data_IF_624727652583
#
_entry.id   IF_624727652583
#
_cell.length_a   1.000
_cell.length_b   1.000
_cell.length_c   1.000
_cell.angle_alpha   90.00
_cell.angle_beta   90.00
_cell.angle_gamma   90.00
#
_symmetry.space_group_name_H-M   'P 1'
#
loop_
_entity.id
_entity.type
_entity.pdbx_description
1 polymer ?
#
# COMPACT_ATOMS: atom_id res chain seq x y z
N UNK A 1 55.35 -0.74 -1.58
CA UNK A 1 53.67 -0.81 -1.28
C UNK A 1 53.53 -1.55 -2.85
N UNK A 2 53.14 -3.05 -2.50
CA UNK A 2 52.89 -3.99 -3.76
C UNK A 2 51.42 -2.99 -4.69
N UNK A 3 51.46 -2.75 -5.77
CA UNK A 3 50.89 -2.23 -6.63
C UNK A 3 49.38 -3.15 -6.63
N UNK A 4 48.36 -3.06 -5.84
CA UNK A 4 47.36 -3.87 -5.92
C UNK A 4 46.76 -3.66 -7.45
N UNK A 5 46.75 -4.87 -8.10
CA UNK A 5 45.98 -4.26 -9.51
C UNK A 5 44.91 -4.54 -9.38
N UNK A 6 44.10 -3.50 -8.96
CA UNK A 6 42.25 -3.49 -9.22
C UNK A 6 41.83 -3.68 -10.09
N UNK A 7 42.12 -4.65 -11.04
CA UNK A 7 42.06 -4.70 -12.75
C UNK A 7 40.82 -6.23 -13.32
N UNK A 8 40.79 -6.73 -11.76
CA UNK A 8 40.13 -8.22 -11.79
C UNK A 8 38.53 -7.98 -11.88
N UNK A 9 37.56 -7.97 -12.33
CA UNK A 9 35.97 -8.07 -12.93
C UNK A 9 35.48 -9.42 -11.64
N UNK A 10 35.70 -9.07 -10.53
CA UNK A 10 35.68 -10.13 -9.97
C UNK A 10 33.80 -11.04 -9.77
N UNK A 11 33.31 -9.39 -9.87
CA UNK A 11 31.82 -10.43 -10.51
C UNK A 11 31.43 -10.19 -11.84
N UNK A 12 31.94 -10.60 -12.32
CA UNK A 12 32.09 -11.16 -13.61
C UNK A 12 32.34 -12.67 -13.89
N UNK A 13 33.24 -12.84 -12.94
CA UNK A 13 33.69 -14.27 -12.81
C UNK A 13 32.80 -15.34 -12.89
N UNK A 14 33.28 -16.74 -12.76
CA UNK A 14 32.37 -17.70 -12.90
C UNK A 14 32.19 -17.84 -10.63
N UNK A 15 31.01 -17.86 -10.71
CA UNK A 15 30.87 -18.60 -9.54
C UNK A 15 31.17 -20.12 -9.21
N UNK A 16 31.65 -20.22 -7.45
CA UNK A 16 32.08 -21.88 -7.31
C UNK A 16 31.17 -22.57 -7.36
N UNK A 17 29.84 -22.36 -7.19
CA UNK A 17 28.37 -22.88 -7.33
C UNK A 17 27.54 -22.14 -8.42
N UNK A 18 27.43 -23.09 -9.45
CA UNK A 18 26.47 -22.83 -10.75
C UNK A 18 25.26 -22.14 -10.13
N UNK A 19 24.43 -21.40 -9.09
CA UNK A 19 23.61 -21.07 -9.17
C UNK A 19 23.00 -19.89 -9.56
N UNK A 20 21.76 -19.64 -10.30
CA UNK A 20 21.08 -18.45 -10.02
C UNK A 20 20.45 -18.23 -9.39
N UNK A 21 20.08 -16.45 -8.72
CA UNK A 21 19.26 -16.19 -7.75
C UNK A 21 18.76 -15.28 -8.29
N UNK A 22 17.44 -15.19 -7.76
CA UNK A 22 16.18 -14.62 -7.86
C UNK A 22 15.89 -12.99 -7.51
N UNK A 23 16.90 -12.66 -6.69
CA UNK A 23 17.04 -11.27 -6.20
C UNK A 23 18.70 -11.09 -5.67
N UNK A 24 19.01 -10.16 -6.64
CA UNK A 24 20.35 -9.50 -5.49
C UNK A 24 20.52 -8.17 -6.24
N UNK A 25 20.98 -7.33 -5.01
CA UNK A 25 20.74 -6.12 -4.82
C UNK A 25 20.97 -5.32 -3.79
N UNK A 26 20.48 -3.85 -3.72
CA UNK A 26 20.56 -3.23 -2.89
C UNK A 26 19.42 -2.72 -1.54
N UNK A 27 18.99 -2.38 -0.49
CA UNK A 27 17.98 -2.56 0.12
C UNK A 27 17.68 -1.48 1.37
N UNK A 28 16.72 -0.23 1.30
CA UNK A 28 17.12 0.61 2.37
C UNK A 28 17.61 1.37 2.19
N UNK A 29 18.16 1.73 0.90
CA UNK A 29 18.07 3.47 0.60
C UNK A 29 18.10 4.14 0.75
N UNK A 30 17.81 5.35 1.53
CA UNK A 30 17.56 6.75 2.07
C UNK A 30 17.34 7.86 0.73
N UNK A 31 17.06 8.18 0.14
CA UNK A 31 17.36 9.42 -0.53
C UNK A 31 15.78 10.53 -0.38
N UNK A 32 16.29 11.89 -0.56
CA UNK A 32 15.32 12.95 -0.95
C UNK A 32 14.84 12.39 -2.73
N UNK A 33 13.46 12.21 -3.00
CA UNK A 33 13.27 12.06 -4.23
C UNK A 33 12.25 13.07 -4.25
N UNK A 34 11.87 13.83 -5.62
CA UNK A 34 11.13 14.71 -6.17
C UNK A 34 9.94 14.34 -6.54
N UNK A 35 8.92 14.19 -6.05
CA UNK A 35 7.38 13.38 -6.93
C UNK A 35 6.49 14.58 -6.96
N UNK A 36 5.82 14.49 -8.92
CA UNK A 36 5.06 14.90 -9.69
C UNK A 36 3.89 14.89 -8.72
N UNK A 37 2.90 15.44 -8.51
CA UNK A 37 1.44 15.05 -7.95
C UNK A 37 0.60 16.37 -9.10
N UNK A 38 -0.29 16.20 -9.47
CA UNK A 38 -0.68 16.61 -10.74
C UNK A 38 0.09 18.21 -11.56
N UNK A 39 0.01 19.48 -10.83
CA UNK A 39 0.82 20.22 -11.61
C UNK A 39 1.81 21.17 -10.19
N UNK A 40 1.52 19.98 -8.98
CA UNK A 40 2.36 20.45 -8.06
C UNK A 40 3.43 19.25 -7.84
N UNK A 41 4.61 19.87 -7.51
CA UNK A 41 6.11 19.20 -6.87
C UNK A 41 6.03 18.92 -5.62
N UNK A 42 6.55 17.74 -5.06
CA UNK A 42 6.79 17.71 -3.50
C UNK A 42 8.58 16.90 -3.35
N UNK A 43 9.19 17.36 -2.41
CA UNK A 43 10.24 16.82 -2.13
C UNK A 43 9.86 15.71 -0.86
N UNK A 44 10.27 14.48 -0.71
CA UNK A 44 9.99 13.29 -0.30
C UNK A 44 10.79 12.92 0.49
N UNK A 45 11.24 12.16 1.73
CA UNK A 45 12.07 11.36 2.18
C UNK A 45 11.27 9.92 1.17
N UNK A 46 12.46 9.06 1.07
CA UNK A 46 11.90 8.04 0.48
C UNK A 46 13.29 7.06 0.97
N UNK A 47 12.65 5.65 0.89
CA UNK A 47 13.46 4.41 0.85
C UNK A 47 13.28 3.62 -0.34
N UNK A 48 14.28 3.75 -0.65
CA UNK A 48 14.46 2.65 -2.14
C UNK A 48 14.77 0.99 -2.20
N UNK A 49 14.34 0.52 -3.05
CA UNK A 49 15.22 -1.17 -2.67
C UNK A 49 15.47 -1.69 -4.44
N UNK A 50 16.50 -1.88 -4.92
CA UNK A 50 16.54 -2.74 -6.18
C UNK A 50 17.33 -3.67 -6.29
N UNK A 51 16.85 -4.99 -6.81
CA UNK A 51 17.13 -5.80 -7.20
C UNK A 51 17.31 -6.62 -8.65
N UNK A 52 18.44 -7.19 -9.38
CA UNK A 52 18.05 -7.93 -9.95
C UNK A 52 17.97 -9.29 -9.80
N UNK A 53 17.74 -10.18 -11.08
CA UNK A 53 18.37 -11.52 -11.27
C UNK A 53 19.67 -11.80 -12.01
N UNK A 54 20.01 -12.64 -11.17
CA UNK A 54 21.55 -13.18 -11.32
C UNK A 54 21.66 -14.52 -12.35
N UNK A 55 21.81 -14.45 -13.28
CA UNK A 55 22.72 -15.82 -13.79
C UNK A 55 23.60 -16.76 -13.24
N UNK A 56 23.29 -18.00 -13.59
CA UNK A 56 24.69 -18.99 -12.40
C UNK A 56 25.89 -18.83 -12.64
N UNK A 57 25.90 -18.44 -14.07
CA UNK A 57 27.30 -18.37 -14.81
C UNK A 57 28.05 -16.75 -14.24
N UNK A 58 27.02 -15.87 -13.61
CA UNK A 58 27.96 -14.39 -12.87
C UNK A 58 27.74 -14.89 -11.29
N UNK A 59 28.95 -14.44 -11.06
CA UNK A 59 29.33 -14.24 -9.69
C UNK A 59 29.28 -13.65 -8.99
N UNK A 60 28.91 -12.36 -9.41
CA UNK A 60 27.60 -11.24 -8.82
C UNK A 60 27.51 -9.86 -9.16
N UNK A 61 26.47 -9.08 -8.72
CA UNK A 61 26.56 -7.67 -9.23
C UNK A 61 26.94 -6.39 -8.93
N UNK A 62 27.45 -5.61 -9.55
CA UNK A 62 28.13 -4.34 -9.47
C UNK A 62 27.95 -3.43 -8.73
N UNK A 63 27.61 -3.32 -7.24
CA UNK A 63 26.84 -2.91 -6.10
C UNK A 63 26.92 -1.44 -5.72
N UNK A 64 27.96 -0.87 -6.48
CA UNK A 64 28.06 0.36 -6.73
C UNK A 64 27.26 1.40 -7.58
N UNK A 65 26.56 0.18 -8.50
CA UNK A 65 26.03 1.00 -9.97
C UNK A 65 24.86 1.36 -9.25
N UNK A 66 24.27 0.34 -8.36
CA UNK A 66 22.87 0.78 -7.98
C UNK A 66 22.59 2.35 -7.42
N UNK A 67 23.78 2.09 -6.49
CA UNK A 67 23.79 4.34 -6.13
C UNK A 67 23.92 5.17 -7.01
N UNK A 68 24.67 5.11 -7.95
CA UNK A 68 24.89 5.98 -9.09
C UNK A 68 23.47 5.53 -10.49
N UNK A 69 22.98 4.88 -10.48
CA UNK A 69 21.43 4.83 -11.11
C UNK A 69 20.93 5.55 -10.17
N UNK A 70 20.66 5.52 -9.16
CA UNK A 70 19.45 6.13 -8.40
C UNK A 70 20.18 7.75 -8.28
N UNK A 71 21.39 8.26 -8.53
CA UNK A 71 21.68 9.66 -8.47
C UNK A 71 21.21 10.50 -9.68
N UNK A 72 21.83 9.10 -11.18
CA UNK A 72 21.31 9.81 -12.35
C UNK A 72 19.60 10.14 -12.16
N UNK A 73 18.99 8.55 -12.21
CA UNK A 73 17.77 8.53 -12.00
C UNK A 73 17.15 10.09 -11.45
N UNK A 74 17.06 10.55 -10.07
CA UNK A 74 16.99 11.52 -9.24
C UNK A 74 17.27 13.15 -9.81
N UNK A 75 18.59 12.95 -10.43
CA UNK A 75 19.34 13.93 -10.84
C UNK A 75 18.13 14.71 -12.41
N UNK A 76 18.25 14.07 -13.05
CA UNK A 76 17.46 13.52 -14.27
C UNK A 76 15.79 14.19 -13.83
N UNK A 77 15.63 13.94 -12.67
CA UNK A 77 14.08 14.58 -12.45
C UNK A 77 14.08 15.90 -11.87
N UNK A 78 15.47 16.20 -11.48
CA UNK A 78 15.51 17.39 -10.66
C UNK A 78 15.83 17.95 -11.96
N UNK A 79 16.55 18.07 -12.90
CA UNK A 79 16.86 18.67 -13.99
C UNK A 79 15.49 19.26 -15.11
N UNK A 80 14.62 17.91 -14.97
CA UNK A 80 13.35 18.16 -15.86
C UNK A 80 12.21 18.15 -15.13
N UNK A 81 11.09 17.43 -15.64
CA UNK A 81 9.62 17.52 -14.98
C UNK A 81 9.71 16.22 -13.74
N UNK A 82 9.40 16.60 -11.96
CA UNK A 82 9.15 15.06 -11.38
C UNK A 82 8.18 14.21 -12.11
N UNK A 83 8.52 13.53 -11.84
CA UNK A 83 7.86 11.80 -12.39
C UNK A 83 6.34 11.36 -10.97
N UNK A 84 5.95 10.86 -11.50
CA UNK A 84 4.91 10.35 -10.74
C UNK A 84 5.97 9.18 -10.00
N UNK A 85 5.53 8.24 -8.82
CA UNK A 85 6.76 7.29 -8.22
C UNK A 85 6.56 6.06 -8.81
N UNK A 86 5.81 5.74 -9.11
CA UNK A 86 5.78 4.29 -10.12
C UNK A 86 6.56 4.69 -11.38
N UNK A 87 6.53 5.83 -11.75
CA UNK A 87 7.24 5.94 -13.14
C UNK A 87 8.86 5.84 -13.08
N UNK A 88 9.10 6.52 -11.85
CA UNK A 88 10.28 6.63 -11.33
C UNK A 88 10.59 5.24 -11.45
N UNK A 89 10.16 4.13 -10.23
CA UNK A 89 10.60 3.14 -9.99
C UNK A 89 10.87 2.38 -11.84
N UNK A 90 9.72 2.70 -12.50
CA UNK A 90 9.68 2.21 -13.81
C UNK A 90 11.32 2.49 -14.25
N UNK A 91 11.66 4.09 -14.62
CA UNK A 91 12.76 4.52 -15.40
C UNK A 91 13.64 3.67 -14.42
N UNK A 92 14.03 3.84 -13.18
CA UNK A 92 15.45 3.03 -12.38
C UNK A 92 15.39 1.62 -12.86
N UNK A 93 13.98 0.85 -13.05
CA UNK A 93 14.23 -0.95 -12.91
C UNK A 93 14.81 -1.29 -14.67
N UNK A 94 14.58 -0.18 -15.58
CA UNK A 94 14.97 0.08 -16.95
C UNK A 94 15.95 -0.08 -17.05
N UNK A 95 16.78 1.18 -16.28
CA UNK A 95 18.07 1.56 -16.47
C UNK A 95 19.24 0.33 -15.69
N UNK A 96 18.68 -0.18 -14.50
CA UNK A 96 19.32 -1.07 -13.88
C UNK A 96 19.38 -2.38 -14.99
N UNK A 97 18.54 -2.95 -15.56
CA UNK A 97 18.45 -3.53 -16.57
C UNK A 97 19.87 -3.59 -17.65
N UNK A 98 19.52 -2.76 -17.91
CA UNK A 98 20.34 -2.11 -19.49
C UNK A 98 21.99 -2.05 -18.74
N UNK A 99 22.20 -1.36 -17.48
CA UNK A 99 23.35 -1.31 -17.07
C UNK A 99 24.13 -2.07 -16.32
N UNK A 100 23.54 -3.20 -15.72
CA UNK A 100 23.51 -4.26 -15.09
C UNK A 100 24.08 -5.77 -16.23
N UNK A 101 23.30 -5.78 -17.32
CA UNK A 101 22.92 -6.56 -18.10
C UNK A 101 22.10 -7.90 -17.19
N UNK A 102 21.18 -7.55 -16.72
CA UNK A 102 20.42 -8.19 -16.09
C UNK A 102 19.20 -9.04 -16.76
N UNK A 103 18.89 -9.95 -16.46
CA UNK A 103 17.26 -10.74 -16.97
C UNK A 103 16.36 -9.59 -17.00
N UNK A 104 16.22 -9.44 -15.39
CA UNK A 104 15.21 -8.46 -14.73
C UNK A 104 15.49 -7.69 -14.20
N UNK A 105 14.76 -6.00 -13.69
CA UNK A 105 14.96 -5.58 -12.39
C UNK A 105 14.15 -5.20 -12.00
N UNK A 106 14.07 -5.32 -10.65
CA UNK A 106 12.83 -5.10 -9.71
C UNK A 106 13.05 -3.77 -8.78
N UNK A 107 11.72 -2.48 -8.89
CA UNK A 107 12.83 -1.48 -8.09
C UNK A 107 11.06 -1.00 -7.02
N UNK A 108 11.40 -1.06 -5.73
CA UNK A 108 10.44 -0.13 -4.87
C UNK A 108 11.00 0.86 -4.48
N UNK A 109 10.07 1.92 -3.95
CA UNK A 109 9.98 3.04 -3.69
C UNK A 109 8.73 3.42 -2.39
N UNK A 110 8.99 3.95 -1.11
CA UNK A 110 8.49 3.59 -0.22
C UNK A 110 8.70 5.47 0.52
N UNK A 111 7.96 6.37 -0.36
CA UNK A 111 8.39 8.14 0.19
C UNK A 111 7.01 8.00 1.37
N UNK A 112 7.63 9.59 2.16
CA UNK A 112 6.63 9.97 3.02
C UNK A 112 5.76 10.99 2.63
N UNK A 113 4.43 10.72 2.28
CA UNK A 113 4.16 12.00 1.73
C UNK A 113 3.17 12.70 2.66
N UNK A 114 3.31 14.10 2.50
CA UNK A 114 2.25 15.20 3.44
C UNK A 114 0.98 14.94 2.83
N UNK A 115 -0.19 14.53 3.25
CA UNK A 115 -1.37 15.18 2.37
C UNK A 115 -1.84 15.91 3.35
N UNK A 116 -3.22 17.52 3.12
CA UNK A 116 -3.49 18.24 3.84
C UNK A 116 -5.41 17.63 4.28
N UNK A 117 -5.67 17.80 4.64
CA UNK A 117 -7.57 17.50 5.03
C UNK A 117 -7.80 18.42 5.70
N UNK A 118 -9.51 18.34 5.88
CA UNK A 118 -10.23 19.64 7.07
C UNK A 118 -10.44 18.47 8.34
N UNK A 119 -10.34 18.62 9.10
CA UNK A 119 -11.26 17.88 10.31
C UNK A 119 -12.77 18.00 10.15
N UNK A 120 -13.66 16.49 10.34
CA UNK A 120 -14.92 16.65 9.54
C UNK A 120 -16.05 17.25 10.00
N UNK A 121 -15.87 18.01 11.53
CA UNK A 121 -16.81 18.99 11.96
C UNK A 121 -16.58 20.42 12.29
N UNK A 122 -14.86 20.87 12.72
CA UNK A 122 -14.83 22.01 12.34
C UNK A 122 -14.04 22.16 11.48
N UNK A 123 -14.23 21.99 10.30
CA UNK A 123 -13.45 22.43 8.93
C UNK A 123 -11.84 22.48 9.52
N UNK A 124 -11.23 22.20 10.41
CA UNK A 124 -9.94 22.92 10.23
C UNK A 124 -8.41 22.00 9.77
N UNK A 125 -7.51 23.02 9.08
CA UNK A 125 -6.85 22.12 8.20
C UNK A 125 -6.07 21.43 9.05
N UNK A 126 -5.50 20.38 8.81
CA UNK A 126 -4.58 19.50 9.21
C UNK A 126 -3.77 18.32 8.22
N UNK A 127 -2.55 18.43 9.23
CA UNK A 127 -1.57 17.55 7.88
C UNK A 127 -1.48 16.20 7.95
N UNK A 128 -1.45 15.25 7.57
CA UNK A 128 -1.16 14.17 7.89
C UNK A 128 -0.14 13.18 6.87
N UNK A 129 0.61 11.80 7.48
CA UNK A 129 1.60 11.45 6.53
C UNK A 129 0.84 10.10 6.10
N UNK A 130 0.94 9.85 5.30
CA UNK A 130 0.68 8.54 4.42
C UNK A 130 2.14 8.23 3.68
N UNK A 131 2.15 6.49 3.45
CA UNK A 131 3.20 6.34 2.28
C UNK A 131 2.75 6.47 1.01
N UNK A 132 3.73 6.49 0.36
CA UNK A 132 3.19 6.79 -0.90
C UNK A 132 3.93 5.71 -2.08
N UNK A 133 3.74 4.61 -2.46
CA UNK A 133 4.48 3.16 -2.80
C UNK A 133 4.58 3.58 -4.67
N UNK A 134 5.98 2.91 -5.37
CA UNK A 134 6.02 2.92 -6.49
C UNK A 134 6.56 1.57 -6.75
N UNK A 135 6.55 0.80 -7.28
CA UNK A 135 6.88 -0.67 -7.59
C UNK A 135 6.95 -1.00 -8.80
N UNK A 136 8.01 -0.74 -9.80
CA UNK A 136 7.98 -1.67 -10.68
C UNK A 136 9.09 -3.16 -11.14
N UNK A 137 8.46 -3.74 -12.35
CA UNK A 137 9.69 -4.31 -12.84
C UNK A 137 10.01 -4.25 -13.78
N UNK A 138 11.22 -4.51 -14.99
CA UNK A 138 11.95 -4.57 -16.37
C UNK A 138 12.55 -5.32 -16.66
N UNK A 139 12.74 -5.82 -17.62
CA UNK A 139 13.12 -7.08 -18.38
C UNK A 139 13.09 -6.54 -19.93
N UNK A 140 13.95 -7.27 -20.50
CA UNK A 140 13.61 -7.08 -22.51
C UNK A 140 12.77 -7.54 -22.93
N UNK A 141 11.56 -7.39 -22.32
CA UNK A 141 9.95 -7.40 -22.85
C UNK A 141 9.50 -6.50 -22.85
N UNK A 142 10.01 -5.71 -21.47
CA UNK A 142 9.21 -4.75 -20.92
C UNK A 142 9.11 -4.16 -19.88
N UNK A 143 8.48 -3.59 -19.24
CA UNK A 143 8.23 -3.58 -18.09
C UNK A 143 6.61 -2.89 -17.69
N UNK A 144 6.70 -3.26 -16.39
CA UNK A 144 4.99 -3.15 -15.12
C UNK A 144 5.39 -2.16 -14.43
N UNK A 145 4.75 -1.65 -13.56
CA UNK A 145 4.57 -0.37 -12.52
C UNK A 145 3.27 -0.97 -12.20
N UNK A 146 3.02 -0.34 -10.43
CA UNK A 146 2.44 -0.33 -9.81
C UNK A 146 2.34 0.98 -9.05
N UNK A 147 0.97 1.84 -8.57
CA UNK A 147 1.25 2.78 -7.53
C UNK A 147 0.39 2.11 -6.38
N UNK A 148 0.56 2.60 -5.24
CA UNK A 148 0.04 2.28 -4.04
C UNK A 148 0.01 3.26 -2.92
N UNK A 149 -0.79 3.07 -1.82
CA UNK A 149 -0.48 3.53 -0.82
C UNK A 149 -0.71 3.13 0.54
N UNK A 150 -0.39 3.36 1.73
CA UNK A 150 -0.63 3.09 2.98
C UNK A 150 -0.63 4.17 3.74
N UNK A 151 -2.58 3.83 4.34
CA UNK A 151 -2.78 4.59 4.77
C UNK A 151 -3.66 3.84 6.27
N UNK A 152 -3.49 4.97 7.34
CA UNK A 152 -3.82 4.71 8.62
C UNK A 152 -5.11 5.29 9.15
N UNK A 153 -5.72 4.39 9.56
CA UNK A 153 -7.76 4.45 10.27
C UNK A 153 -7.84 4.00 11.87
N UNK A 154 -9.05 3.76 11.87
CA UNK A 154 -9.42 2.96 12.98
C UNK A 154 -10.73 1.70 12.49
N UNK A 155 -10.13 0.47 13.17
CA UNK A 155 -11.29 -0.13 12.72
C UNK A 155 -11.83 -0.47 14.17
N UNK A 156 -13.14 -0.46 14.24
CA UNK A 156 -14.08 -1.23 15.37
C UNK A 156 -14.51 -2.39 15.58
N UNK A 157 -14.27 -3.38 16.41
CA UNK A 157 -14.46 -4.74 16.33
C UNK A 157 -16.09 -5.09 15.75
N UNK A 158 -16.65 -5.55 15.27
CA UNK A 158 -17.81 -6.38 15.13
C UNK A 158 -18.53 -7.27 16.13
N UNK A 159 -17.64 -8.35 16.43
CA UNK A 159 -17.50 -8.97 17.21
C UNK A 159 -17.91 -8.68 18.24
N UNK A 160 -16.82 -7.95 19.28
CA UNK A 160 -17.21 -7.59 21.16
C UNK A 160 -18.19 -6.62 21.25
N UNK A 161 -18.69 -5.52 19.48
CA UNK A 161 -19.92 -4.93 19.68
C UNK A 161 -21.13 -5.66 19.76
N UNK A 162 -21.46 -7.04 19.18
CA UNK A 162 -22.43 -7.88 19.24
C UNK A 162 -22.55 -8.19 20.50
N UNK A 163 -21.26 -8.76 21.22
CA UNK A 163 -21.31 -9.23 23.17
C UNK A 163 -21.94 -7.89 23.38
N UNK A 164 -21.30 -6.83 23.54
CA UNK A 164 -22.01 -5.79 24.40
C UNK A 164 -23.36 -5.52 24.05
N UNK A 165 -23.85 -5.73 22.78
CA UNK A 165 -25.59 -5.50 22.48
C UNK A 165 -26.39 -7.18 22.57
N UNK A 166 -25.79 -7.81 23.11
CA UNK A 166 -26.96 -8.91 23.44
C UNK A 166 -26.28 -8.37 25.41
N UNK A 167 -25.39 -7.87 25.82
CA UNK A 167 -25.78 -8.11 27.33
C UNK A 167 -26.27 -6.90 27.55
N UNK A 168 -26.58 -5.33 26.46
CA UNK A 168 -27.39 -4.28 26.90
C UNK A 168 -28.91 -5.00 26.75
N UNK A 169 -28.94 -5.46 25.78
CA UNK A 169 -30.06 -6.34 25.86
C UNK A 169 -30.94 -6.72 26.60
N UNK A 170 -29.97 -7.72 27.07
CA UNK A 170 -30.15 -8.70 28.68
C UNK A 170 -31.16 -7.51 29.87
N UNK A 171 -30.02 -6.58 30.38
CA UNK A 171 -30.16 -5.34 31.02
C UNK A 171 -31.69 -4.37 30.85
N UNK A 172 -31.68 -4.36 29.93
CA UNK A 172 -32.90 -3.21 29.50
C UNK A 172 -33.41 -3.84 29.71
N UNK A 173 -34.08 -5.37 29.27
CA UNK A 173 -35.46 -6.56 29.59
C UNK A 173 -35.24 -6.60 30.90
N UNK A 174 -34.33 -7.09 31.54
CA UNK A 174 -34.40 -6.80 33.05
C UNK A 174 -34.73 -5.54 34.24
N UNK A 175 -34.91 -4.31 33.60
CA UNK A 175 -34.91 -3.23 34.18
C UNK A 175 -36.66 -2.96 33.50
N UNK A 176 -37.09 -3.62 33.14
CA UNK A 176 -38.60 -3.92 32.65
C UNK A 176 -39.19 -2.85 30.80
N UNK A 177 -38.08 -2.57 30.07
CA UNK A 177 -38.05 -1.89 28.64
C UNK A 177 -38.65 -2.95 27.71
N UNK A 178 -39.74 -2.93 27.20
CA UNK A 178 -40.36 -4.02 26.27
C UNK A 178 -39.32 -4.28 25.04
N UNK A 179 -39.28 -5.23 24.21
CA UNK A 179 -38.23 -5.39 23.26
C UNK A 179 -38.07 -4.30 22.24
N UNK A 180 -39.39 -3.98 21.67
CA UNK A 180 -39.57 -2.56 21.02
C UNK A 180 -38.55 -1.50 21.29
N UNK A 181 -38.80 -0.86 22.57
CA UNK A 181 -38.24 0.09 23.04
C UNK A 181 -36.74 -0.52 22.83
N UNK A 182 -36.14 -1.35 23.52
CA UNK A 182 -34.73 -2.19 24.00
C UNK A 182 -34.10 -2.32 22.28
N UNK A 183 -34.87 -2.70 21.22
CA UNK A 183 -34.10 -2.23 20.08
C UNK A 183 -33.87 -0.76 19.41
N UNK A 184 -34.93 -0.22 19.93
CA UNK A 184 -34.72 1.35 19.31
C UNK A 184 -33.77 2.08 20.22
N UNK A 185 -33.44 1.97 21.27
CA UNK A 185 -32.62 2.45 21.85
C UNK A 185 -31.31 1.86 21.77
N UNK A 186 -31.09 0.58 21.11
CA UNK A 186 -29.71 0.48 21.00
C UNK A 186 -29.39 0.48 19.16
N UNK A 187 -30.48 1.05 18.33
CA UNK A 187 -30.42 1.73 17.34
C UNK A 187 -30.00 3.26 17.48
N UNK A 188 -30.36 3.82 18.34
CA UNK A 188 -29.79 5.25 18.90
C UNK A 188 -28.69 5.49 19.25
N UNK A 189 -27.87 4.67 20.57
CA UNK A 189 -27.08 4.73 20.62
C UNK A 189 -25.54 3.98 20.32
N UNK A 190 -24.65 4.65 20.26
CA UNK A 190 -23.31 3.73 19.24
C UNK A 190 -23.10 3.06 20.84
N UNK A 191 -22.81 1.56 20.21
CA UNK A 191 -22.20 0.51 21.11
C UNK A 191 -20.80 0.67 21.61
N UNK A 192 -20.28 0.31 22.79
CA UNK A 192 -19.29 0.26 22.52
C UNK A 192 -18.33 -0.97 22.40
N UNK A 193 -17.05 -1.08 22.04
CA UNK A 193 -16.27 -2.31 21.77
C UNK A 193 -15.09 -1.97 21.97
N UNK A 194 -14.20 -2.66 21.90
CA UNK A 194 -12.38 -2.09 21.39
C UNK A 194 -12.40 -2.24 20.04
N UNK A 195 -11.37 -0.86 19.69
CA UNK A 195 -10.55 -0.64 18.44
C UNK A 195 -9.67 -0.10 18.84
N UNK A 196 -9.13 -0.34 17.48
CA UNK A 196 -7.58 0.08 17.26
C UNK A 196 -7.20 0.60 16.15
N UNK A 197 -6.03 1.47 15.59
CA UNK A 197 -5.28 1.56 14.57
C UNK A 197 -5.16 0.64 13.67
N UNK A 198 -5.52 0.68 12.11
CA UNK A 198 -5.48 -0.22 11.13
C UNK A 198 -4.45 0.68 9.85
N UNK A 199 -3.66 -0.40 9.44
CA UNK A 199 -2.93 0.22 8.21
C UNK A 199 -3.26 -0.71 6.91
N UNK A 200 -4.10 0.69 6.02
CA UNK A 200 -4.53 -0.43 4.76
C UNK A 200 -3.70 0.03 3.72
N UNK A 201 -2.95 -0.85 2.96
CA UNK A 201 -2.29 -1.05 1.66
C UNK A 201 -3.14 -1.54 0.28
N UNK A 202 -3.08 -0.53 -0.21
CA UNK A 202 -3.74 -0.46 -1.85
C UNK A 202 -2.89 -0.43 -3.15
N UNK A 203 -2.98 -1.46 -3.49
CA UNK A 203 -1.84 -1.41 -4.80
C UNK A 203 -2.56 -1.35 -5.73
N UNK A 204 -2.40 -0.52 -6.78
CA UNK A 204 -2.39 -0.60 -8.49
C UNK A 204 -2.00 -0.90 -9.33
N UNK A 205 -1.74 -2.07 -10.31
CA UNK A 205 -1.07 -1.79 -11.11
C UNK A 205 -1.47 -1.90 -12.77
N UNK A 206 -0.80 -0.64 -13.06
CA UNK A 206 -1.35 -0.51 -14.29
C UNK A 206 -0.63 0.51 -15.04
N UNK A 207 -0.96 0.94 -16.58
CA UNK A 207 0.13 1.72 -17.44
C UNK A 207 -0.44 2.97 -17.35
N UNK A 208 -1.72 3.02 -16.63
CA UNK A 208 -2.31 4.58 -16.90
C UNK A 208 -2.43 5.06 -15.44
N UNK A 209 -2.23 6.72 -15.48
CA UNK A 209 -1.51 7.86 -14.75
C UNK A 209 -2.70 7.63 -13.93
N UNK A 210 -2.40 7.73 -12.58
CA UNK A 210 -3.56 7.64 -11.11
C UNK A 210 -3.44 8.78 -10.51
N UNK A 211 -4.25 9.55 -9.43
CA UNK A 211 -4.11 10.55 -8.92
C UNK A 211 -4.05 9.33 -7.39
N UNK A 212 -2.90 9.27 -6.62
CA UNK A 212 -2.99 8.78 -5.38
C UNK A 212 -3.67 9.15 -4.36
N UNK A 213 -4.47 10.79 -4.29
CA UNK A 213 -4.89 10.84 -3.37
C UNK A 213 -6.17 10.31 -3.47
N UNK A 214 -6.78 9.71 -4.79
CA UNK A 214 -7.91 9.03 -4.86
C UNK A 214 -7.54 7.56 -3.73
N UNK A 215 -6.78 6.68 -4.07
CA UNK A 215 -6.17 5.52 -3.04
C UNK A 215 -6.52 5.83 -2.00
N UNK A 216 -5.46 7.49 -1.63
CA UNK A 216 -5.58 6.96 0.08
C UNK A 216 -7.09 7.16 0.40
N UNK A 217 -7.97 8.54 -0.33
CA UNK A 217 -9.70 8.57 0.11
C UNK A 217 -9.98 6.81 0.19
N UNK A 218 -9.72 6.00 -0.96
CA UNK A 218 -10.24 4.36 -1.27
C UNK A 218 -10.11 3.74 0.05
N UNK A 219 -8.58 4.08 0.59
CA UNK A 219 -7.87 3.13 1.22
C UNK A 219 -8.62 3.64 3.17
N UNK A 220 -8.83 4.56 3.35
CA UNK A 220 -9.50 4.95 4.65
C UNK A 220 -10.90 5.01 4.40
N UNK A 221 -11.64 5.12 3.67
CA UNK A 221 -12.96 4.91 3.57
C UNK A 221 -13.04 3.25 3.89
N UNK A 222 -12.25 2.25 3.93
CA UNK A 222 -12.14 1.09 4.01
C UNK A 222 -12.46 0.78 5.56
N UNK A 223 -12.19 1.88 6.15
CA UNK A 223 -11.94 1.14 7.69
C UNK A 223 -13.11 1.87 8.52
N UNK A 224 -13.09 1.68 9.56
CA UNK A 224 -14.26 1.79 10.00
C UNK A 224 -14.47 3.41 10.45
N UNK A 225 -13.07 4.55 10.63
CA UNK A 225 -13.11 5.64 10.82
C UNK A 225 -12.05 6.40 9.90
N UNK A 226 -11.60 7.06 9.65
CA UNK A 226 -10.20 7.69 9.79
C UNK A 226 -9.40 8.74 10.96
N UNK A 227 -8.41 8.64 10.94
CA UNK A 227 -7.90 9.28 11.81
C UNK A 227 -7.48 10.83 11.55
N UNK A 228 -7.27 11.63 12.54
CA UNK A 228 -6.59 13.21 12.04
C UNK A 228 -5.56 13.50 13.28
N UNK A 229 -4.69 14.22 12.93
CA UNK A 229 -3.21 14.60 13.81
C UNK A 229 -3.82 15.88 14.73
N UNK A 230 -5.28 16.39 14.11
CA UNK A 230 -5.59 17.61 14.92
C UNK A 230 -6.84 17.47 15.09
N UNK A 231 -7.64 17.70 16.09
CA UNK A 231 -8.99 17.10 16.56
C UNK A 231 -9.30 18.25 17.93
N UNK A 232 -10.81 18.74 17.36
CA UNK A 232 -11.51 19.39 18.67
C UNK A 232 -12.66 18.38 18.73
N UNK A 233 -13.35 18.74 20.48
CA UNK A 233 -14.32 18.19 20.65
C UNK A 233 -15.66 17.26 19.85
N UNK A 234 -15.67 18.62 18.91
CA UNK A 234 -17.01 17.91 18.13
C UNK A 234 -16.41 17.16 16.87
N UNK A 235 -15.08 17.06 16.40
CA UNK A 235 -14.52 16.32 15.64
C UNK A 235 -14.11 15.36 16.19
N UNK A 236 -13.65 14.99 17.82
CA UNK A 236 -13.31 13.55 18.51
C UNK A 236 -14.83 13.08 18.80
N UNK A 237 -15.87 13.73 18.75
CA UNK A 237 -17.22 12.70 19.01
C UNK A 237 -17.41 12.13 17.69
N UNK A 238 -17.24 12.76 16.34
CA UNK A 238 -17.61 12.50 15.23
C UNK A 238 -17.18 11.34 14.72
N UNK A 239 -15.55 11.24 15.15
CA UNK A 239 -14.59 10.06 15.01
C UNK A 239 -15.36 8.53 15.75
N UNK A 240 -15.36 9.21 17.01
CA UNK A 240 -15.80 8.04 18.02
C UNK A 240 -17.35 7.75 17.47
N UNK A 241 -18.12 8.35 17.16
CA UNK A 241 -19.70 7.41 16.60
C UNK A 241 -19.25 6.78 15.72
N UNK A 242 -19.00 7.25 14.32
CA UNK A 242 -18.50 7.41 13.24
C UNK A 242 -18.19 5.78 13.00
N UNK A 243 -16.75 5.74 13.84
CA UNK A 243 -15.89 4.04 13.97
C UNK A 243 -17.39 3.22 14.41
N UNK A 244 -17.66 3.68 15.42
CA UNK A 244 -18.65 2.80 16.45
C UNK A 244 -19.96 2.06 15.67
N UNK A 245 -20.81 3.18 14.74
CA UNK A 245 -21.44 2.88 13.86
C UNK A 245 -21.33 2.06 12.42
N UNK A 246 -19.78 1.51 12.09
CA UNK A 246 -19.57 1.36 10.95
C UNK A 246 -18.26 0.25 11.75
N UNK A 247 -18.71 -1.14 12.48
CA UNK A 247 -17.68 -1.82 12.74
C UNK A 247 -17.26 -2.35 11.63
N UNK A 248 -16.06 -2.89 11.42
CA UNK A 248 -15.65 -3.61 10.25
C UNK A 248 -14.26 -4.49 11.02
N UNK A 249 -14.68 -5.73 10.42
CA UNK A 249 -12.93 -6.77 10.63
C UNK A 249 -11.84 -6.76 9.42
N UNK A 250 -10.81 -7.05 9.83
CA UNK A 250 -10.02 -6.66 8.61
C UNK A 250 -10.66 -7.28 7.53
N UNK A 251 -10.86 -8.36 7.33
CA UNK A 251 -11.28 -9.06 6.25
C UNK A 251 -12.69 -7.74 5.47
N UNK A 252 -13.67 -7.16 6.33
CA UNK A 252 -14.29 -6.73 5.57
C UNK A 252 -13.73 -5.06 4.78
N UNK A 253 -12.33 -4.32 5.95
CA UNK A 253 -11.55 -3.64 5.14
C UNK A 253 -11.10 -3.93 3.94
N UNK A 254 -10.47 -5.10 3.80
CA UNK A 254 -10.15 -5.85 2.52
C UNK A 254 -11.12 -5.52 1.34
N UNK A 255 -12.16 -5.96 1.67
CA UNK A 255 -13.31 -6.23 0.60
C UNK A 255 -13.54 -5.08 0.35
N UNK A 256 -13.98 -3.91 1.20
CA UNK A 256 -14.37 -2.67 0.63
C UNK A 256 -13.17 -1.76 0.30
N UNK A 257 -12.11 -1.81 0.96
CA UNK A 257 -10.81 -0.82 -0.39
C UNK A 257 -10.88 -1.61 -1.50
N UNK A 258 -10.64 -3.06 -1.96
CA UNK A 258 -10.94 -3.68 -3.34
C UNK A 258 -12.24 -3.01 -4.65
N UNK A 259 -13.39 -3.15 -3.56
CA UNK A 259 -14.69 -2.99 -4.21
C UNK A 259 -14.63 -1.47 -4.42
N UNK A 260 -14.20 -0.33 -3.47
CA UNK A 260 -14.23 1.22 -3.41
C UNK A 260 -12.80 1.42 -4.44
N UNK A 261 -11.93 0.75 -4.67
CA UNK A 261 -11.06 1.21 -6.13
C UNK A 261 -11.54 0.45 -7.61
N UNK A 262 -12.52 -0.52 -7.53
CA UNK A 262 -13.01 -0.86 -8.77
C UNK A 262 -13.70 -0.02 -9.10
N UNK A 263 -14.88 0.42 -8.29
CA UNK A 263 -16.11 1.52 -8.19
C UNK A 263 -15.82 3.00 -8.45
N UNK A 264 -14.37 3.53 -8.06
CA UNK A 264 -13.62 4.50 -8.29
C UNK A 264 -12.81 4.55 -9.13
N UNK A 265 -12.45 3.81 -9.75
CA UNK A 265 -11.07 3.83 -11.13
C UNK A 265 -11.95 2.90 -12.32
N UNK A 266 -12.85 2.90 -12.82
CA UNK A 266 -13.69 2.69 -13.58
C UNK A 266 -13.09 2.30 -15.25
N UNK A 267 -12.41 2.98 -15.32
CA UNK A 267 -10.90 3.26 -16.88
C UNK A 267 -9.91 1.57 -17.10
N UNK A 268 -10.17 1.22 -15.85
CA UNK A 268 -9.20 -0.09 -15.20
C UNK A 268 -9.62 -1.24 -16.17
N UNK A 269 -8.35 -1.68 -16.56
CA UNK A 269 -8.63 -3.03 -18.07
C UNK A 269 -8.85 -4.65 -16.59
N UNK A 270 -9.08 -5.41 -17.39
CA UNK A 270 -9.10 -6.85 -16.75
C UNK A 270 -8.05 -7.19 -16.51
N UNK A 271 -6.83 -6.99 -17.02
CA UNK A 271 -5.73 -7.33 -17.07
C UNK A 271 -4.52 -6.35 -16.44
N UNK A 272 -5.24 -5.47 -15.58
CA UNK A 272 -4.29 -4.71 -14.76
C UNK A 272 -4.60 -5.26 -13.48
N UNK A 273 -3.97 -5.29 -12.35
CA UNK A 273 -3.81 -5.38 -11.05
C UNK A 273 -4.44 -4.79 -9.66
N UNK A 274 -4.70 -5.74 -8.86
CA UNK A 274 -5.70 -4.91 -7.76
C UNK A 274 -4.56 -5.44 -6.35
N UNK A 275 -4.09 -5.16 -5.23
CA UNK A 275 -3.86 -5.39 -4.00
C UNK A 275 -4.44 -4.31 -2.80
N UNK A 276 -5.53 -5.47 -1.94
CA UNK A 276 -5.46 -4.37 -0.83
C UNK A 276 -5.28 -5.46 0.79
N UNK A 277 -4.47 -5.01 1.59
CA UNK A 277 -4.24 -5.47 2.57
C UNK A 277 -4.54 -4.19 3.73
N UNK A 278 -5.33 -5.15 4.69
CA UNK A 278 -5.15 -4.61 6.16
C UNK A 278 -4.89 -5.29 6.88
N UNK A 279 -3.83 -4.67 8.26
CA UNK A 279 -3.16 -4.77 9.20
C UNK A 279 -3.96 -3.95 10.42
N UNK A 280 -4.48 -5.08 11.72
CA UNK A 280 -5.28 -4.44 12.46
C UNK A 280 -3.90 -4.42 13.86
N UNK A 281 -3.68 -3.17 13.98
CA UNK A 281 -2.71 -3.30 15.87
C UNK A 281 -3.48 -3.07 17.15
N UNK A 282 -4.31 -5.09 17.29
CA UNK A 282 -4.94 -5.22 18.40
C UNK A 282 -4.20 -5.00 19.46
N UNK A 283 -5.59 -4.17 20.20
CA UNK A 283 -5.56 -3.56 21.56
C UNK A 283 -5.83 -4.66 23.03
N UNK A 284 -6.53 -5.32 22.53
CA UNK A 284 -6.93 -6.52 23.83
C UNK A 284 -6.76 -8.03 23.62
N UNK A 285 -5.27 -7.90 22.06
CA UNK A 285 -4.68 -9.17 21.89
C UNK A 285 -3.00 -9.06 21.68
N UNK A 286 -2.47 -9.81 22.29
CA UNK A 286 -1.26 -9.60 22.01
C UNK A 286 -0.25 -9.92 20.87
N UNK A 287 -1.19 -9.92 19.59
CA UNK A 287 -0.68 -10.16 18.21
C UNK A 287 -1.69 -9.31 17.44
N UNK A 288 -1.49 -8.47 16.20
CA UNK A 288 -1.70 -8.27 15.27
C UNK A 288 -2.56 -9.45 14.01
N UNK A 289 -3.10 -8.75 13.57
CA UNK A 289 -4.26 -9.75 12.64
C UNK A 289 -4.12 -8.80 11.36
N UNK A 290 -4.33 -9.87 10.38
CA UNK A 290 -4.16 -9.11 8.92
C UNK A 290 -5.27 -9.94 7.86
N UNK A 291 -5.20 -9.41 6.80
CA UNK A 291 -6.21 -9.66 5.59
C UNK A 291 -5.38 -9.24 4.10
N UNK A 292 -5.79 -10.29 3.46
CA UNK A 292 -5.22 -9.87 2.04
C UNK A 292 -6.13 -10.18 0.80
N UNK A 293 -6.24 -9.43 -0.41
CA UNK A 293 -6.50 -9.84 -1.39
C UNK A 293 -6.16 -9.08 -2.28
N UNK A 294 -5.67 -10.07 -3.47
CA UNK A 294 -5.00 -9.58 -4.84
C UNK A 294 -5.55 -10.37 -6.16
N UNK A 295 -5.18 -9.80 -7.02
CA UNK A 295 -5.75 -10.31 -8.41
C UNK A 295 -5.26 -8.83 -9.20
N UNK A 296 -5.87 -9.75 -10.64
CA UNK A 296 -6.22 -8.84 -11.82
C UNK A 296 -8.02 -8.42 -11.51
N UNK A 297 -7.89 -6.99 -12.21
CA UNK A 297 -9.48 -6.71 -12.22
C UNK A 297 -10.64 -7.57 -12.45
N UNK A 298 -9.97 -8.16 -13.95
CA UNK A 298 -11.17 -8.92 -14.49
C UNK A 298 -11.05 -10.23 -13.56
N UNK A 299 -9.88 -10.87 -12.67
CA UNK A 299 -10.29 -11.95 -11.99
C UNK A 299 -11.36 -11.33 -10.87
N UNK A 300 -11.17 -10.15 -9.65
CA UNK A 300 -11.74 -9.53 -8.72
C UNK A 300 -13.24 -8.89 -9.04
N UNK A 301 -13.32 -9.31 -10.50
CA UNK A 301 -15.08 -8.15 -11.25
C UNK A 301 -15.76 -9.92 -11.66
N UNK A 302 -14.79 -10.79 -11.92
CA UNK A 302 -15.68 -12.23 -11.77
C UNK A 302 -15.96 -12.48 -10.96
N UNK A 303 -14.92 -12.71 -9.62
CA UNK A 303 -15.59 -13.17 -8.51
C UNK A 303 -16.61 -12.03 -7.76
N UNK A 304 -16.56 -10.97 -7.46
CA UNK A 304 -17.64 -10.06 -7.25
C UNK A 304 -18.87 -10.45 -7.99
N UNK A 305 -18.97 -11.13 -9.79
CA UNK A 305 -19.84 -11.36 -10.26
C UNK A 305 -20.82 -12.76 -9.88
N UNK A 306 -19.92 -13.66 -9.95
CA UNK A 306 -20.23 -15.19 -9.46
C UNK A 306 -20.30 -15.26 -8.39
N UNK A 307 -19.71 -15.09 -7.34
CA UNK A 307 -19.78 -15.48 -5.73
C UNK A 307 -18.49 -16.53 -5.45
N UNK A 308 -17.94 -17.43 -6.20
CA UNK A 308 -17.42 -18.13 -6.22
C UNK A 308 -15.51 -17.87 -6.46
N UNK A 309 -15.05 -18.01 -5.15
CA UNK A 309 -12.98 -18.04 -5.65
C UNK A 309 -12.85 -18.43 -6.82
N UNK A 310 -11.97 -17.67 -7.08
CA UNK A 310 -11.34 -17.37 -8.62
C UNK A 310 -9.42 -17.55 -8.68
N UNK A 311 -8.91 -17.88 -9.99
CA UNK A 311 -7.76 -17.29 -9.85
C UNK A 311 -7.12 -15.83 -8.95
N UNK A 312 -5.47 -16.48 -8.25
CA UNK A 312 -5.23 -15.23 -7.58
C UNK A 312 -3.82 -14.74 -8.05
N UNK A 313 -4.08 -14.05 -8.45
CA UNK A 313 -2.30 -13.86 -9.53
C UNK A 313 -2.07 -12.85 -8.89
N UNK A 314 -0.47 -13.45 -8.40
CA UNK A 314 0.17 -12.58 -7.24
C UNK A 314 1.03 -11.73 -7.96
N UNK A 315 1.16 -10.64 -7.47
CA UNK A 315 1.93 -9.67 -7.91
C UNK A 315 3.21 -9.66 -8.78
N UNK A 316 3.97 -10.77 -7.47
CA UNK A 316 4.98 -11.11 -8.54
C UNK A 316 4.88 -11.89 -9.10
N UNK A 317 3.81 -12.53 -9.83
CA UNK A 317 2.91 -13.84 -10.83
C UNK A 317 3.09 -12.22 -12.28
N UNK A 318 2.25 -11.03 -11.71
CA UNK A 318 1.74 -9.84 -12.49
C UNK A 318 3.12 -9.20 -12.80
N UNK A 319 3.83 -8.79 -12.16
CA UNK A 319 5.52 -8.03 -12.54
C UNK A 319 6.06 -9.07 -13.34
N UNK A 320 6.17 -10.84 -13.15
CA UNK A 320 7.14 -11.44 -14.26
C UNK A 320 6.71 -11.35 -15.40
N UNK A 321 5.50 -10.81 -15.80
CA UNK A 321 4.97 -10.77 -17.26
C UNK A 321 5.14 -9.57 -17.42
N UNK A 322 5.95 -8.70 -17.10
CA UNK A 322 6.93 -7.91 -17.73
C UNK A 322 8.22 -7.95 -18.81
#
# INVERSE_FOLDING_TARGET
MADVRLEEDLQAAIPEIGLALSRAGVTGVQKAVRIRRGDAQTVMAAVLDCTVDLAADQKGVHMSRFPELFEEAIDLVVEREALLVEVLAEQIATRVVERQRALRAEVSIRAQWPIHRRTPVTGLRTQEMVTLCGIAAASAAGARRVVGVEATGINACPCAQGLVRNRATERLLDEGFDASDVERILELVPLATHNQRGRATLLVGTEQDLDAELLVEVAERSMSAPIYDLLKRPDELFVVEHAHLQPRFVEDSVRHALRGALDSLPGLDDADFLLAQQVNFETIHTHDVVAERFGTVGELRTELRVGEPGPQTSLADWLAAA
#
